data_IF_529647771839
#
_entry.id   IF_529647771839
#
_cell.length_a   1.000
_cell.length_b   1.000
_cell.length_c   1.000
_cell.angle_alpha   90.00
_cell.angle_beta   90.00
_cell.angle_gamma   90.00
#
_symmetry.space_group_name_H-M   'P 1'
#
loop_
_entity.id
_entity.type
_entity.pdbx_description
1 polymer ?
#
# COMPACT_ATOMS: atom_id res chain seq x y z
N UNK A 1 -9.90 -7.14 -9.50
CA UNK A 1 -10.44 -6.26 -8.60
C UNK A 1 -9.19 -6.60 -7.14
N UNK A 2 -8.67 -5.61 -6.63
CA UNK A 2 -8.26 -6.13 -5.24
C UNK A 2 -9.39 -5.70 -4.19
N UNK A 3 -9.59 -7.16 -3.04
CA UNK A 3 -10.36 -7.02 -2.26
C UNK A 3 -9.29 -6.37 -0.77
N UNK A 4 -9.74 -5.82 0.61
CA UNK A 4 -9.73 -5.88 1.34
C UNK A 4 -9.01 -7.21 2.09
N UNK A 5 -9.33 -8.50 1.90
CA UNK A 5 -9.16 -9.55 1.85
C UNK A 5 -7.70 -10.07 1.01
N UNK A 6 -7.75 -9.70 -0.01
CA UNK A 6 -6.76 -9.66 -0.98
C UNK A 6 -5.24 -8.94 -0.59
N UNK A 7 -5.78 -7.34 0.25
CA UNK A 7 -4.54 -6.71 0.70
C UNK A 7 -4.01 -7.77 1.90
N UNK A 8 -4.66 -7.54 2.94
CA UNK A 8 -4.40 -8.51 4.04
C UNK A 8 -3.63 -10.02 3.58
N UNK A 9 -3.83 -10.58 2.50
CA UNK A 9 -3.33 -11.69 2.04
C UNK A 9 -1.46 -11.93 1.58
N UNK A 10 -1.63 -10.21 0.66
CA UNK A 10 -0.80 -10.06 -0.28
C UNK A 10 0.16 -9.23 0.35
N UNK A 11 0.15 -8.32 1.49
CA UNK A 11 0.70 -7.56 2.10
C UNK A 11 1.06 -7.94 3.64
N UNK A 12 1.82 -6.76 4.24
CA UNK A 12 2.13 -7.20 5.69
C UNK A 12 1.45 -6.44 6.58
N UNK A 13 0.50 -6.03 6.17
CA UNK A 13 -0.20 -5.04 6.38
C UNK A 13 -1.69 -5.92 7.56
N UNK A 14 -1.88 -5.24 8.67
CA UNK A 14 -3.08 -6.38 9.91
C UNK A 14 -4.21 -5.92 8.89
N UNK A 15 -5.49 -6.53 9.58
CA UNK A 15 -6.78 -6.75 9.25
C UNK A 15 -7.03 -4.73 9.72
N UNK A 16 -6.71 -4.48 10.81
CA UNK A 16 -7.26 -3.44 11.48
C UNK A 16 -6.44 -2.34 11.17
N UNK A 17 -5.20 -2.11 10.69
CA UNK A 17 -4.70 -1.34 9.82
C UNK A 17 -5.39 -1.20 8.29
N UNK A 18 -5.58 -2.39 7.92
CA UNK A 18 -6.39 -2.18 6.60
C UNK A 18 -7.46 -0.97 6.70
N UNK A 19 -8.36 -1.71 8.01
CA UNK A 19 -9.49 -0.69 8.44
C UNK A 19 -9.30 0.34 8.48
N UNK A 20 -8.23 0.68 9.46
CA UNK A 20 -8.13 2.46 9.49
C UNK A 20 -8.00 3.23 8.25
N UNK A 21 -7.61 2.42 7.16
CA UNK A 21 -7.13 3.25 5.64
C UNK A 21 -8.52 3.20 4.84
N UNK A 22 -8.82 2.29 4.42
CA UNK A 22 -9.67 1.60 4.02
C UNK A 22 -11.01 2.12 4.27
N UNK A 23 -11.53 3.19 5.13
CA UNK A 23 -12.70 3.34 5.81
C UNK A 23 -14.14 3.09 5.15
N UNK A 24 -13.74 3.55 3.87
CA UNK A 24 -15.24 3.61 2.92
C UNK A 24 -14.79 2.71 1.50
N UNK A 25 -15.97 3.09 0.75
CA UNK A 25 -16.04 1.85 -0.71
C UNK A 25 -15.07 3.05 -1.59
N UNK A 26 -14.39 4.28 -1.55
CA UNK A 26 -13.79 4.82 -2.13
C UNK A 26 -11.87 4.87 -1.65
N UNK A 27 -11.27 4.92 -2.74
CA UNK A 27 -9.83 4.96 -1.98
C UNK A 27 -9.84 6.53 -2.66
N UNK A 28 -8.78 7.08 -2.29
CA UNK A 28 -8.30 8.65 -2.60
C UNK A 28 -7.81 8.42 -4.02
N UNK A 29 -7.87 9.49 -4.61
CA UNK A 29 -7.29 9.85 -5.54
C UNK A 29 -5.71 9.30 -5.86
N UNK A 30 -5.25 8.51 -6.72
CA UNK A 30 -3.96 8.49 -6.69
C UNK A 30 -2.89 9.41 -6.54
N UNK A 31 -1.93 9.63 -5.42
CA UNK A 31 -0.79 10.83 -5.64
C UNK A 31 0.59 10.11 -6.53
N UNK A 32 0.01 10.55 -7.85
CA UNK A 32 1.32 10.10 -8.69
C UNK A 32 2.81 10.73 -8.20
N UNK A 33 3.11 11.74 -7.72
CA UNK A 33 4.25 12.44 -6.95
C UNK A 33 5.12 11.19 -6.13
N UNK A 34 3.49 10.42 -4.99
CA UNK A 34 4.08 9.97 -4.47
C UNK A 34 4.26 8.08 -4.87
N UNK A 35 3.43 7.98 -5.81
CA UNK A 35 3.84 6.42 -6.56
C UNK A 35 5.25 6.53 -6.78
N UNK A 36 5.40 7.56 -7.59
CA UNK A 36 6.79 7.68 -8.57
C UNK A 36 7.80 7.63 -7.65
N UNK A 37 7.72 8.17 -6.33
CA UNK A 37 8.58 7.68 -5.54
C UNK A 37 9.34 6.76 -5.17
N UNK A 38 8.14 5.73 -4.94
CA UNK A 38 8.48 4.10 -5.04
C UNK A 38 8.49 3.32 -6.18
N UNK A 39 8.30 4.36 -7.33
CA UNK A 39 8.42 3.70 -8.55
C UNK A 39 10.06 2.94 -8.87
N UNK A 40 10.76 4.80 -8.36
CA UNK A 40 12.09 4.86 -8.17
C UNK A 40 13.29 3.81 -7.52
N UNK A 41 12.50 3.29 -6.37
CA UNK A 41 12.89 1.97 -5.55
C UNK A 41 12.69 0.60 -6.16
N UNK A 42 12.06 0.48 -7.18
CA UNK A 42 12.05 -1.03 -7.80
C UNK A 42 13.17 -1.54 -8.53
N UNK A 43 14.45 -1.45 -8.38
CA UNK A 43 15.86 -2.07 -8.34
C UNK A 43 15.92 -2.74 -6.68
N UNK A 44 15.49 -2.59 -5.56
CA UNK A 44 15.34 -3.51 -5.01
C UNK A 44 14.52 -4.38 -5.01
N UNK A 45 13.41 -4.75 -5.93
CA UNK A 45 12.52 -5.56 -6.04
C UNK A 45 11.09 -5.19 -5.89
N UNK A 46 10.46 -5.74 -6.54
CA UNK A 46 8.50 -5.18 -6.38
C UNK A 46 8.30 -5.74 -5.11
N UNK A 47 8.60 -7.00 -4.34
CA UNK A 47 8.19 -7.49 -2.84
C UNK A 47 8.72 -6.19 -1.71
N UNK A 48 10.15 -5.77 -1.87
CA UNK A 48 10.51 -5.08 -0.98
C UNK A 48 9.75 -3.66 -1.30
N UNK A 49 9.59 -3.33 -2.49
CA UNK A 49 8.82 -1.86 -2.05
C UNK A 49 8.01 -1.82 -1.79
N UNK A 50 6.97 -3.20 -1.87
CA UNK A 50 5.64 -3.35 -1.50
C UNK A 50 5.70 -3.39 0.42
N UNK A 51 6.93 -3.73 0.80
CA UNK A 51 7.36 -3.55 2.20
C UNK A 51 6.88 -2.06 2.79
N UNK A 52 7.82 -1.45 1.89
CA UNK A 52 8.41 -0.31 2.57
C UNK A 52 6.75 0.61 2.19
N UNK A 53 6.21 0.77 1.22
CA UNK A 53 4.84 0.87 1.28
C UNK A 53 3.84 0.87 2.67
N UNK A 54 4.01 -0.75 3.06
CA UNK A 54 3.42 -0.78 4.18
C UNK A 54 3.54 -0.53 5.52
N UNK A 55 5.25 -0.41 5.38
CA UNK A 55 5.66 0.52 6.44
C UNK A 55 5.93 2.09 6.65
N UNK A 56 5.66 2.33 5.55
CA UNK A 56 5.25 4.27 5.70
C UNK A 56 3.78 4.37 5.89
N UNK A 57 2.72 3.13 5.97
CA UNK A 57 1.38 3.37 6.27
C UNK A 57 1.20 3.25 7.25
N UNK A 58 2.22 2.31 7.98
CA UNK A 58 1.98 2.27 10.08
C UNK A 58 2.55 3.43 10.22
N UNK A 59 3.65 3.82 9.76
CA UNK A 59 4.03 5.17 10.33
C UNK A 59 3.67 6.08 10.29
N UNK A 60 2.65 6.11 9.76
CA UNK A 60 1.35 7.39 9.08
C UNK A 60 0.92 6.82 10.20
N UNK A 61 -0.14 6.20 10.59
CA UNK A 61 -1.03 5.61 11.19
C UNK A 61 -0.05 6.02 12.90
N UNK A 62 0.40 5.54 12.99
CA UNK A 62 1.15 5.67 14.49
C UNK A 62 1.29 7.56 14.91
N UNK A 63 1.42 8.50 13.86
CA UNK A 63 1.76 9.74 14.08
C UNK A 63 0.08 10.51 13.82
N UNK A 64 -1.14 9.49 13.57
CA UNK A 64 -2.60 9.78 13.39
C UNK A 64 -2.33 10.76 12.07
N UNK A 65 -1.53 10.28 11.02
CA UNK A 65 -1.36 11.41 9.91
C UNK A 65 -2.42 10.31 9.06
N UNK A 66 -3.65 10.44 9.50
CA UNK A 66 -4.65 9.49 8.68
C UNK A 66 -4.77 9.80 7.23
N UNK A 67 -4.51 11.27 6.80
CA UNK A 67 -4.95 11.38 5.01
C UNK A 67 -3.55 10.91 4.68
N UNK A 68 -2.16 10.72 5.03
CA UNK A 68 -0.95 10.31 4.47
C UNK A 68 -1.14 8.93 4.74
N UNK A 69 -1.77 8.25 5.08
CA UNK A 69 -2.24 6.85 5.40
C UNK A 69 -2.69 6.44 4.38
N UNK A 70 -3.75 6.53 4.32
CA UNK A 70 -5.06 6.79 2.92
C UNK A 70 -4.08 7.05 1.48
N UNK A 71 -3.54 8.19 1.60
CA UNK A 71 -3.07 8.61 0.17
C UNK A 71 -2.03 7.05 -0.01
N UNK A 72 -1.24 6.62 0.80
CA UNK A 72 -0.24 5.45 1.05
C UNK A 72 -0.90 4.29 0.53
N UNK A 73 -2.14 4.05 1.30
CA UNK A 73 -2.96 2.94 0.69
C UNK A 73 -3.34 2.83 -0.52
N UNK A 74 -3.87 4.04 -1.36
CA UNK A 74 -4.15 3.82 -2.56
C UNK A 74 -2.68 3.99 -3.64
N UNK A 75 -1.93 4.16 -3.08
CA UNK A 75 -0.16 3.71 -4.19
C UNK A 75 -0.29 2.59 -3.64
N UNK A 76 -0.48 2.05 -2.69
CA UNK A 76 -0.39 0.38 -2.16
C UNK A 76 -0.51 -0.32 -3.37
N UNK A 77 -2.51 -0.09 -3.13
CA UNK A 77 -3.25 -0.91 -3.89
C UNK A 77 -2.97 -0.87 -5.65
N UNK A 78 -2.46 0.75 -5.99
CA UNK A 78 -2.41 0.89 -7.40
C UNK A 78 -1.25 0.27 -7.60
N UNK A 79 -0.01 -0.05 -6.48
CA UNK A 79 0.88 -0.45 -7.05
C UNK A 79 1.22 -2.21 -7.24
N UNK A 80 0.24 -2.82 -6.34
CA UNK A 80 -0.40 -4.24 -6.29
C UNK A 80 -0.74 -4.17 -7.65
N UNK A 81 -1.62 -3.49 -8.39
CA UNK A 81 -2.56 -4.10 -9.53
C UNK A 81 -1.50 -3.59 -10.60
N UNK A 82 -0.51 -2.84 -10.77
CA UNK A 82 0.50 -2.53 -11.90
C UNK A 82 1.77 -4.00 -11.74
N UNK A 83 2.07 -4.32 -10.49
CA UNK A 83 3.36 -4.97 -10.44
C UNK A 83 2.45 -6.03 -9.25
N UNK A 84 2.15 -7.30 -10.17
CA UNK A 84 1.56 -8.33 -8.92
C UNK A 84 2.69 -9.10 -8.55
N UNK A 85 3.51 -9.19 -9.12
CA UNK A 85 4.69 -9.81 -8.32
C UNK A 85 5.21 -9.39 -6.84
N UNK A 86 4.66 -8.23 -6.94
CA UNK A 86 4.83 -7.06 -5.43
C UNK A 86 4.61 -8.29 -4.46
N UNK A 87 3.35 -9.02 -4.59
CA UNK A 87 2.53 -9.08 -3.79
C UNK A 87 3.17 -10.61 -2.13
N UNK A 88 2.94 -10.31 -0.91
CA UNK A 88 3.72 -11.50 -0.74
C UNK A 88 3.45 -12.68 -0.78
N UNK A 89 4.73 -13.57 -1.11
CA UNK A 89 4.41 -14.94 -1.20
C UNK A 89 4.21 -14.94 -2.97
N UNK A 90 4.64 -13.77 -3.83
CA UNK A 90 4.46 -14.34 -5.14
C UNK A 90 5.55 -14.89 -5.50
N UNK A 91 5.94 -15.84 -6.30
CA UNK A 91 6.68 -16.64 -6.88
C UNK A 91 7.68 -15.76 -8.41
#
# INVERSE_FOLDING_TARGET
MITLEDIEDMTCLRREEIAAVAEHEHLPELDASLMSDYIMRLHKGPQKVQQMICEDIRDALHRDDLAHARALYAVLHHFLETYPEAARGAS
#
